data_IF_493335754459
#
_entry.id   IF_493335754459
#
_cell.length_a   1.000
_cell.length_b   1.000
_cell.length_c   1.000
_cell.angle_alpha   90.00
_cell.angle_beta   90.00
_cell.angle_gamma   90.00
#
_symmetry.space_group_name_H-M   'P 1'
#
loop_
_entity.id
_entity.type
_entity.pdbx_description
1 polymer ?
#
# COMPACT_ATOMS: atom_id res chain seq x y z
N UNK A 1 20.91 57.75 -30.47
CA UNK A 1 19.79 57.33 -31.04
C UNK A 1 19.43 56.23 -31.82
N UNK A 2 19.13 54.78 -31.58
CA UNK A 2 18.98 53.61 -32.15
C UNK A 2 19.96 52.54 -30.99
N UNK A 3 18.94 51.98 -30.44
CA UNK A 3 19.29 50.60 -29.26
C UNK A 3 18.59 49.62 -30.18
N UNK A 4 18.98 48.88 -31.10
CA UNK A 4 18.33 47.82 -31.94
C UNK A 4 18.57 46.27 -31.16
N UNK A 5 17.80 45.57 -31.64
CA UNK A 5 17.52 44.09 -30.71
C UNK A 5 17.94 43.86 -29.00
N UNK A 6 16.43 43.79 -28.69
CA UNK A 6 15.92 43.80 -27.45
C UNK A 6 15.92 41.87 -28.15
N UNK A 7 16.52 41.68 -26.36
CA UNK A 7 16.67 40.06 -27.02
C UNK A 7 15.32 39.51 -26.37
N UNK A 8 14.26 38.65 -27.66
CA UNK A 8 13.17 38.15 -26.91
C UNK A 8 12.97 36.97 -26.27
N UNK A 9 13.95 36.54 -25.57
CA UNK A 9 14.13 35.34 -24.88
C UNK A 9 12.56 35.00 -24.18
N UNK A 10 11.57 34.46 -25.50
CA UNK A 10 10.28 33.91 -25.12
C UNK A 10 10.64 32.87 -24.73
N UNK A 11 10.59 32.79 -23.20
CA UNK A 11 10.05 31.71 -22.19
C UNK A 11 9.41 30.56 -22.51
N UNK A 12 9.26 29.52 -22.99
CA UNK A 12 8.78 28.50 -23.27
C UNK A 12 8.85 27.47 -22.29
N UNK A 13 7.79 28.58 -21.16
CA UNK A 13 7.40 27.87 -19.92
C UNK A 13 6.03 26.46 -20.62
N UNK A 14 6.73 25.25 -21.15
CA UNK A 14 6.30 24.41 -21.44
C UNK A 14 5.40 24.20 -20.24
N UNK A 15 4.00 24.18 -20.26
CA UNK A 15 3.35 23.77 -19.13
C UNK A 15 3.35 21.97 -19.35
N UNK A 16 4.35 21.20 -18.72
CA UNK A 16 4.27 20.07 -18.23
C UNK A 16 3.21 19.59 -17.57
N UNK A 17 1.66 19.86 -18.42
CA UNK A 17 0.80 18.96 -17.55
C UNK A 17 1.24 17.53 -16.67
N UNK A 18 1.60 17.93 -15.13
CA UNK A 18 2.27 16.89 -14.41
C UNK A 18 0.69 15.65 -14.78
N UNK A 19 0.33 14.71 -15.60
CA UNK A 19 -0.80 13.95 -15.39
C UNK A 19 -0.31 13.24 -14.21
N UNK A 20 -1.14 13.72 -13.08
CA UNK A 20 -1.07 12.76 -11.56
C UNK A 20 -2.03 11.44 -12.51
N UNK A 21 -1.55 10.61 -12.80
CA UNK A 21 -2.25 9.06 -12.87
C UNK A 21 -2.69 9.08 -11.21
N UNK A 22 -3.89 9.36 -10.70
CA UNK A 22 -4.42 9.15 -10.12
C UNK A 22 -4.22 7.74 -9.69
N UNK A 23 -4.04 7.18 -8.33
CA UNK A 23 -3.49 5.68 -8.18
C UNK A 23 -5.24 4.98 -8.15
N UNK A 24 -5.53 4.06 -9.18
CA UNK A 24 -6.71 3.60 -9.52
C UNK A 24 -7.64 2.57 -7.85
N UNK A 25 -8.16 2.91 -7.56
CA UNK A 25 -8.84 2.16 -6.64
C UNK A 25 -9.16 0.60 -6.87
N UNK A 26 -8.87 0.14 -5.99
CA UNK A 26 -9.22 -1.39 -6.45
C UNK A 26 -9.57 -2.52 -5.05
N UNK A 27 -10.68 -3.22 -5.44
CA UNK A 27 -10.56 -4.08 -4.44
C UNK A 27 -10.58 -5.21 -4.98
N UNK A 28 -9.59 -5.90 -3.18
CA UNK A 28 -9.49 -7.24 -3.75
C UNK A 28 -9.30 -8.29 -2.97
N UNK A 29 -9.73 -9.55 -2.90
CA UNK A 29 -9.39 -10.49 -1.66
C UNK A 29 -8.39 -10.68 -0.88
N UNK A 30 -8.10 -10.48 0.32
CA UNK A 30 -6.60 -10.27 1.35
C UNK A 30 -7.04 -11.15 2.41
N UNK A 31 -5.92 -11.23 3.00
CA UNK A 31 -5.68 -12.25 4.58
C UNK A 31 -4.86 -10.44 5.41
N UNK A 32 -5.42 -10.39 6.73
CA UNK A 32 -4.57 -9.84 7.36
C UNK A 32 -4.93 -10.62 8.64
N UNK A 33 -3.68 -10.30 9.35
CA UNK A 33 -3.40 -11.21 10.84
C UNK A 33 -3.08 -10.03 11.98
N UNK A 34 -3.02 -10.54 13.20
CA UNK A 34 -2.58 -10.13 14.35
C UNK A 34 -1.39 -10.58 14.42
N UNK A 35 -0.25 -9.17 14.49
CA UNK A 35 0.95 -9.56 14.46
C UNK A 35 1.63 -8.89 15.95
N UNK A 36 0.73 -8.82 16.74
CA UNK A 36 1.52 -9.02 18.16
C UNK A 36 2.74 -9.90 18.86
N UNK A 37 2.90 -10.96 17.92
CA UNK A 37 4.16 -11.51 18.36
C UNK A 37 5.34 -10.77 18.10
N UNK A 38 5.90 -9.88 19.09
CA UNK A 38 7.31 -9.32 18.76
C UNK A 38 8.20 -10.05 17.78
N UNK A 39 8.55 -11.06 18.52
CA UNK A 39 9.66 -11.97 17.82
C UNK A 39 9.54 -12.45 16.44
N UNK A 40 8.71 -13.28 15.99
CA UNK A 40 8.59 -13.64 14.70
C UNK A 40 7.28 -13.15 13.94
N UNK A 41 7.02 -12.12 14.27
CA UNK A 41 5.92 -11.39 13.28
C UNK A 41 6.49 -10.12 12.75
N UNK A 42 5.67 -9.59 11.80
CA UNK A 42 5.72 -8.48 11.05
C UNK A 42 5.16 -7.18 11.51
N UNK A 43 5.48 -6.03 11.17
CA UNK A 43 4.95 -4.84 11.36
C UNK A 43 2.94 -5.38 10.71
N UNK A 44 2.74 -4.15 10.84
CA UNK A 44 0.97 -4.78 9.84
C UNK A 44 0.82 -4.51 8.85
N UNK A 45 0.57 -5.37 7.29
CA UNK A 45 0.22 -5.95 6.46
C UNK A 45 -0.52 -6.84 6.22
N UNK A 46 -1.13 -6.23 4.79
CA UNK A 46 -1.97 -6.71 4.12
C UNK A 46 -1.84 -7.57 2.91
N UNK A 47 -2.21 -9.04 3.24
CA UNK A 47 -1.29 -10.35 2.21
C UNK A 47 -2.26 -10.53 1.44
N UNK A 48 -2.49 -9.65 -0.24
CA UNK A 48 -3.46 -10.08 -1.58
C UNK A 48 -3.43 -11.01 -1.70
N UNK A 49 -4.79 -11.80 -1.87
CA UNK A 49 -4.99 -13.19 -2.07
C UNK A 49 -4.98 -13.00 -4.11
N UNK A 50 -3.40 -12.61 -4.57
CA UNK A 50 -3.02 -13.03 -5.77
C UNK A 50 -3.10 -14.26 -6.07
N UNK A 51 -3.06 -14.76 -7.45
CA UNK A 51 -3.23 -16.11 -7.98
C UNK A 51 -2.20 -17.01 -7.18
N UNK A 52 -3.06 -18.49 -7.50
CA UNK A 52 -2.83 -19.63 -6.32
C UNK A 52 -1.17 -20.25 -6.76
N UNK A 53 -0.15 -19.14 -7.84
CA UNK A 53 1.20 -19.60 -7.54
C UNK A 53 2.08 -19.14 -6.48
N UNK A 54 1.52 -17.82 -6.01
CA UNK A 54 2.15 -17.39 -5.27
C UNK A 54 1.24 -16.89 -4.29
N UNK A 55 1.38 -17.52 -2.93
CA UNK A 55 0.53 -17.78 -1.81
C UNK A 55 1.74 -17.18 -0.29
N UNK A 56 2.60 -16.99 -0.73
CA UNK A 56 3.94 -17.02 0.11
C UNK A 56 4.62 -15.88 -0.38
N UNK A 57 4.94 -15.40 -1.59
CA UNK A 57 6.21 -14.30 -2.17
C UNK A 57 5.48 -12.40 -1.50
N UNK A 58 6.57 -12.36 -1.11
CA UNK A 58 6.32 -11.03 -0.96
C UNK A 58 6.01 -9.76 -1.51
N UNK A 59 5.70 -10.58 -2.70
CA UNK A 59 5.06 -9.55 -4.06
C UNK A 59 3.71 -9.31 -3.74
N UNK A 60 3.03 -10.57 -3.04
CA UNK A 60 1.36 -10.16 -2.56
C UNK A 60 1.37 -9.35 -1.27
N UNK A 61 2.53 -8.98 -0.35
CA UNK A 61 2.08 -8.17 0.79
C UNK A 61 2.40 -6.49 0.40
N UNK A 62 1.47 -6.27 1.07
CA UNK A 62 1.26 -4.63 1.29
C UNK A 62 1.24 -3.77 2.66
N UNK A 63 2.15 -2.90 2.64
CA UNK A 63 1.71 -2.23 4.19
C UNK A 63 1.18 -1.18 3.90
N UNK A 64 -0.20 -0.89 5.09
CA UNK A 64 -1.07 0.23 4.86
C UNK A 64 -0.14 1.56 5.45
N UNK A 65 -0.44 2.72 5.01
CA UNK A 65 -0.43 3.98 5.21
C UNK A 65 -0.32 3.89 6.57
N UNK A 66 -0.06 4.84 7.59
CA UNK A 66 -0.34 5.26 8.91
C UNK A 66 -1.73 6.05 9.24
N UNK A 67 -2.00 6.91 8.34
CA UNK A 67 -3.13 7.22 8.04
C UNK A 67 -4.37 6.34 7.90
N UNK A 68 -4.31 5.22 7.16
CA UNK A 68 -5.36 3.64 7.12
C UNK A 68 -5.39 2.33 7.88
N UNK A 69 -4.06 2.68 9.12
CA UNK A 69 -3.81 1.37 9.99
C UNK A 69 -5.33 1.66 10.97
N UNK A 70 -6.17 2.54 11.41
CA UNK A 70 -7.13 2.66 12.07
C UNK A 70 -7.90 1.44 11.78
N UNK A 71 -8.03 1.52 10.25
CA UNK A 71 -9.06 0.81 9.65
C UNK A 71 -8.81 -1.06 9.66
N UNK A 72 -7.31 -1.12 9.44
CA UNK A 72 -6.74 -2.41 10.16
C UNK A 72 -6.57 -2.82 10.84
N UNK A 73 -6.61 -1.94 12.38
CA UNK A 73 -6.40 -2.71 13.37
C UNK A 73 -7.98 -2.56 13.92
N UNK A 74 -9.45 -2.08 13.65
CA UNK A 74 -10.87 -2.35 13.57
C UNK A 74 -10.88 -3.57 12.92
N UNK A 75 -10.42 -4.00 11.74
CA UNK A 75 -10.67 -5.39 11.33
C UNK A 75 -10.21 -6.29 11.66
N UNK A 76 -9.07 -6.36 12.53
CA UNK A 76 -8.48 -7.17 13.19
C UNK A 76 -9.24 -7.90 14.53
N UNK A 77 -10.17 -6.63 15.10
CA UNK A 77 -10.58 -6.97 16.05
C UNK A 77 -12.45 -7.44 15.41
N UNK A 78 -12.75 -6.93 14.76
CA UNK A 78 -14.18 -7.15 14.07
C UNK A 78 -14.43 -8.45 13.35
N UNK A 79 -13.44 -9.10 12.68
CA UNK A 79 -13.28 -9.99 11.86
C UNK A 79 -12.38 -11.64 12.83
N UNK A 80 -13.77 -12.22 12.65
CA UNK A 80 -13.00 -13.52 13.12
C UNK A 80 -12.10 -14.24 12.29
N UNK A 81 -10.81 -14.80 12.98
CA UNK A 81 -9.91 -15.57 12.38
C UNK A 81 -10.56 -16.86 11.56
N UNK A 82 -10.01 -17.22 10.49
CA UNK A 82 -10.21 -18.43 10.58
C UNK A 82 -10.12 -19.68 11.04
N UNK A 83 -11.11 -20.99 10.62
CA UNK A 83 -10.74 -22.11 11.96
C UNK A 83 -9.29 -22.27 11.43
N UNK A 84 -8.22 -23.01 12.74
CA UNK A 84 -7.08 -23.31 13.16
C UNK A 84 -6.35 -22.36 12.01
N UNK A 85 -6.46 -20.78 12.10
CA UNK A 85 -5.24 -19.90 11.45
C UNK A 85 -4.98 -18.43 12.12
N UNK A 86 -4.40 -17.98 12.44
CA UNK A 86 -4.51 -16.48 12.66
C UNK A 86 -4.96 -15.88 11.46
N UNK A 87 -5.18 -16.05 10.43
CA UNK A 87 -5.42 -15.07 9.19
C UNK A 87 -7.07 -14.78 9.78
N UNK A 88 -7.32 -13.52 8.97
CA UNK A 88 -8.94 -13.44 8.46
C UNK A 88 -8.98 -12.82 7.13
N UNK A 89 -9.68 -13.55 6.82
CA UNK A 89 -9.52 -13.30 5.27
C UNK A 89 -11.05 -12.28 5.52
N UNK A 90 -10.68 -11.37 3.74
CA UNK A 90 -11.27 -10.02 4.19
C UNK A 90 -11.22 -9.60 2.42
N UNK A 91 -12.01 -8.57 1.96
CA UNK A 91 -12.35 -8.16 0.94
C UNK A 91 -11.50 -6.59 1.49
N UNK A 92 -10.22 -6.17 0.46
CA UNK A 92 -9.82 -4.58 0.99
C UNK A 92 -9.98 -3.60 -0.44
N UNK A 93 -11.05 -2.39 -0.01
CA UNK A 93 -10.58 -1.62 -0.57
C UNK A 93 -9.67 -0.49 -0.61
N UNK A 94 -8.98 -0.56 -1.79
CA UNK A 94 -7.07 0.70 -1.41
C UNK A 94 -7.30 1.15 -2.55
N UNK A 95 -5.82 2.06 -2.77
CA UNK A 95 -5.24 2.85 -3.53
C UNK A 95 -3.76 1.90 -3.40
N UNK A 96 -3.19 2.23 -4.56
CA UNK A 96 -1.60 2.07 -4.28
C UNK A 96 -0.79 3.60 -4.22
N UNK A 97 0.12 3.98 -2.84
CA UNK A 97 0.64 5.11 -3.27
C UNK A 97 1.85 5.23 -3.99
N UNK A 98 2.09 4.29 -5.14
CA UNK A 98 3.37 3.96 -5.68
C UNK A 98 4.56 4.03 -4.82
N UNK A 99 4.45 3.77 -3.58
CA UNK A 99 5.92 3.91 -2.96
C UNK A 99 6.13 2.39 -2.53
N UNK A 100 7.69 2.27 -2.49
CA UNK A 100 8.21 0.96 -1.40
C UNK A 100 8.23 1.01 -0.36
N UNK A 101 8.27 0.75 0.34
CA UNK A 101 8.67 0.61 2.04
C UNK A 101 9.22 -0.28 2.65
N UNK A 102 9.93 -0.55 3.80
CA UNK A 102 10.48 -1.44 4.59
C UNK A 102 9.31 -1.63 5.39
N UNK A 103 9.19 -3.57 5.26
CA UNK A 103 7.85 -3.68 6.53
C UNK A 103 9.01 -4.65 7.40
N UNK A 104 8.85 -4.10 8.79
CA UNK A 104 10.21 -4.53 9.47
C UNK A 104 9.11 -5.94 10.02
N UNK A 105 10.34 -7.12 9.63
CA UNK A 105 9.73 -8.55 10.15
C UNK A 105 10.47 -9.22 11.50
N UNK A 106 10.46 -10.20 11.90
CA UNK A 106 11.37 -10.67 12.96
C UNK A 106 12.68 -11.01 12.18
N UNK A 107 13.72 -11.29 13.31
CA UNK A 107 14.84 -11.32 13.01
C UNK A 107 15.72 -10.26 12.17
N UNK A 108 15.04 -9.31 12.09
CA UNK A 108 15.70 -8.21 11.48
C UNK A 108 15.64 -7.77 10.19
N UNK A 109 14.61 -8.53 9.30
CA UNK A 109 14.06 -9.06 7.87
C UNK A 109 13.44 -7.69 7.38
N UNK A 110 13.72 -7.01 6.10
CA UNK A 110 13.23 -5.89 6.04
C UNK A 110 12.65 -5.63 4.59
N UNK A 111 12.07 -6.63 4.30
CA UNK A 111 11.46 -7.18 2.51
C UNK A 111 11.25 -5.64 2.34
N UNK A 112 11.01 -5.06 1.42
CA UNK A 112 10.67 -3.84 0.31
C UNK A 112 9.18 -4.37 -0.53
N UNK A 113 7.99 -3.83 0.34
CA UNK A 113 6.55 -3.78 0.17
C UNK A 113 6.23 -2.74 -0.49
N UNK A 114 5.03 -2.92 -1.42
CA UNK A 114 4.48 -1.67 -1.89
C UNK A 114 3.80 -1.26 -0.87
N UNK A 115 3.48 0.25 -0.39
CA UNK A 115 2.52 0.68 -0.11
C UNK A 115 1.01 1.23 -0.29
N UNK A 116 0.17 0.89 0.43
CA UNK A 116 -1.44 1.23 0.18
C UNK A 116 -2.00 1.94 1.38
N UNK A 117 -2.75 2.82 0.54
CA UNK A 117 -3.84 3.43 1.41
C UNK A 117 -5.14 2.41 1.75
N UNK A 118 -5.57 2.17 2.44
CA UNK A 118 -6.71 1.24 2.74
C UNK A 118 -7.96 2.05 3.05
N UNK A 119 -8.95 2.22 2.32
CA UNK A 119 -10.48 2.97 2.01
C UNK A 119 -11.31 2.08 2.78
N UNK A 120 -11.40 0.75 2.72
CA UNK A 120 -12.18 0.12 3.46
C UNK A 120 -11.77 -1.41 3.49
N UNK A 121 -12.51 -2.18 5.16
CA UNK A 121 -11.87 -3.80 5.05
C UNK A 121 -13.32 -4.18 5.35
N UNK A 122 -13.97 -5.63 4.63
CA UNK A 122 -15.22 -5.75 5.07
C UNK A 122 -14.53 -7.44 5.02
N UNK A 123 -15.59 -8.07 5.75
CA UNK A 123 -15.48 -9.61 5.73
C UNK A 123 -15.53 -10.55 3.99
N UNK A 124 -15.12 -11.29 4.11
CA UNK A 124 -15.14 -12.08 2.77
C UNK A 124 -16.20 -12.91 2.89
#
# INVERSE_FOLDING_TARGET
MKPSSFLLLVLLFGCQTITQINPAERTDAAFITDNTMIADGCEDFVRLAVDKSDTTGIASWRKPTASSLPLYHKAIKEIPALPNSVERAVLIRYMETGKQVELLCGWGSRPKVKEINILAISRR
#
